data_IF_690055298532
#
_entry.id   IF_690055298532
#
_cell.length_a   1.000
_cell.length_b   1.000
_cell.length_c   1.000
_cell.angle_alpha   90.00
_cell.angle_beta   90.00
_cell.angle_gamma   90.00
#
_symmetry.space_group_name_H-M   'P 1'
#
loop_
_entity.id
_entity.type
_entity.pdbx_description
1 polymer ?
#
# COMPACT_ATOMS: atom_id res chain seq x y z
N UNK A 1 -0.74 -10.47 6.06
CA UNK A 1 -0.53 -8.24 6.51
C UNK A 1 -0.24 -9.01 8.20
N UNK A 2 0.53 -8.52 8.46
CA UNK A 2 0.72 -8.70 9.66
C UNK A 2 0.02 -7.68 10.44
N UNK A 3 -1.07 -8.02 11.87
CA UNK A 3 -1.57 -7.81 12.95
C UNK A 3 -0.68 -7.10 14.37
N UNK A 4 0.59 -7.37 14.04
CA UNK A 4 1.57 -6.59 15.33
C UNK A 4 1.53 -4.93 15.10
N UNK A 5 1.61 -4.36 16.28
CA UNK A 5 2.16 -2.90 16.01
C UNK A 5 3.75 -2.94 15.71
N UNK A 6 3.48 -2.52 14.52
CA UNK A 6 5.35 -2.28 13.72
C UNK A 6 6.19 -1.91 14.73
N UNK A 7 6.16 -0.96 15.57
CA UNK A 7 7.01 -0.45 15.92
C UNK A 7 7.74 -1.71 17.11
N UNK A 8 6.67 -2.22 17.83
CA UNK A 8 7.60 -3.68 18.23
C UNK A 8 8.09 -4.46 16.93
N UNK A 9 9.20 -4.32 16.77
CA UNK A 9 10.10 -5.01 16.00
C UNK A 9 9.92 -6.87 15.81
N UNK A 10 10.51 -7.06 17.17
CA UNK A 10 11.20 -8.02 17.85
C UNK A 10 9.28 -9.31 17.12
N UNK A 11 8.33 -8.74 17.62
CA UNK A 11 7.21 -9.33 17.52
C UNK A 11 6.47 -9.19 16.44
N UNK A 12 6.89 -8.31 14.90
CA UNK A 12 6.44 -8.57 14.16
C UNK A 12 7.31 -9.16 13.04
N UNK A 13 9.22 -9.08 13.11
CA UNK A 13 9.61 -9.73 12.82
C UNK A 13 9.21 -11.66 13.17
N UNK A 14 8.85 -12.21 13.81
CA UNK A 14 8.20 -13.53 14.46
C UNK A 14 7.18 -13.85 13.90
N UNK A 15 6.01 -12.98 13.81
CA UNK A 15 4.97 -13.10 13.19
C UNK A 15 5.65 -13.16 11.51
N UNK A 16 6.27 -12.79 10.66
CA UNK A 16 6.55 -12.28 9.72
C UNK A 16 7.33 -13.69 8.99
N UNK A 17 8.36 -14.00 9.91
CA UNK A 17 8.68 -15.66 10.06
C UNK A 17 7.35 -17.24 9.94
N UNK A 18 6.82 -16.71 10.71
CA UNK A 18 5.66 -17.98 11.22
C UNK A 18 4.82 -18.18 9.68
N UNK A 19 4.77 -16.34 9.03
CA UNK A 19 3.92 -16.65 8.10
C UNK A 19 4.66 -17.42 7.09
N UNK A 20 5.74 -16.62 6.72
CA UNK A 20 6.71 -17.39 5.69
C UNK A 20 6.56 -19.03 6.19
N UNK A 21 6.84 -19.62 7.10
CA UNK A 21 7.06 -21.01 7.41
C UNK A 21 5.38 -21.63 6.92
N UNK A 22 4.32 -20.64 6.85
CA UNK A 22 2.82 -20.99 6.77
C UNK A 22 2.99 -21.37 5.40
N UNK A 23 3.82 -20.93 4.37
CA UNK A 23 4.02 -20.78 2.73
C UNK A 23 3.21 -19.20 2.45
N UNK A 24 3.51 -18.12 3.35
CA UNK A 24 2.95 -16.87 2.91
C UNK A 24 4.83 -16.52 1.35
N UNK A 25 4.21 -16.26 0.35
CA UNK A 25 5.38 -15.52 -0.77
C UNK A 25 5.61 -13.82 -0.66
N UNK A 26 4.76 -13.10 0.31
CA UNK A 26 5.15 -12.02 0.17
C UNK A 26 4.03 -11.41 1.80
N UNK A 27 4.75 -10.43 2.64
CA UNK A 27 4.11 -10.41 3.65
C UNK A 27 4.55 -8.70 3.68
N UNK A 28 2.48 -8.08 3.89
CA UNK A 28 2.23 -6.51 4.06
C UNK A 28 2.18 -6.48 5.46
N UNK A 29 2.85 -5.22 5.63
CA UNK A 29 3.23 -4.43 7.08
C UNK A 29 2.44 -3.17 7.11
N UNK A 30 1.86 -2.51 7.81
CA UNK A 30 1.35 -1.40 8.05
C UNK A 30 2.38 -0.37 8.37
N UNK A 31 2.35 0.68 7.68
CA UNK A 31 4.19 1.83 7.82
C UNK A 31 2.59 2.96 7.89
N UNK A 32 2.00 3.38 8.80
CA UNK A 32 1.21 4.80 8.90
C UNK A 32 2.37 5.67 9.76
N UNK A 33 3.42 5.85 10.04
CA UNK A 33 4.18 7.10 10.34
C UNK A 33 5.35 6.98 10.49
N UNK A 34 6.46 7.93 10.84
CA UNK A 34 8.04 7.63 10.84
C UNK A 34 8.37 6.84 11.66
N UNK A 35 7.68 6.32 12.34
CA UNK A 35 8.28 5.57 13.84
C UNK A 35 8.41 4.35 13.21
N UNK A 36 7.28 3.84 12.55
CA UNK A 36 7.36 3.10 11.56
C UNK A 36 7.70 2.58 10.67
N UNK A 37 7.91 3.71 10.02
CA UNK A 37 9.52 3.53 9.13
C UNK A 37 10.40 3.43 9.24
N UNK A 38 10.95 3.75 10.59
CA UNK A 38 11.97 3.50 10.72
C UNK A 38 11.88 1.82 11.24
N UNK A 39 11.36 1.49 12.04
CA UNK A 39 10.77 0.32 12.69
C UNK A 39 11.12 -1.21 10.99
N UNK A 40 10.33 -0.34 10.49
CA UNK A 40 10.00 -1.26 8.86
C UNK A 40 11.78 -1.64 8.41
N UNK A 41 12.64 -0.87 8.47
CA UNK A 41 13.73 -0.39 7.98
C UNK A 41 14.67 -1.59 8.60
N UNK A 42 14.55 -2.03 10.17
CA UNK A 42 15.05 -3.19 10.71
C UNK A 42 14.26 -4.29 10.77
N UNK A 43 12.64 -4.26 10.60
CA UNK A 43 12.56 -5.46 10.02
C UNK A 43 12.79 -5.70 8.72
N UNK A 44 13.07 -5.30 7.25
CA UNK A 44 13.46 -5.42 6.63
C UNK A 44 14.68 -6.44 6.77
N UNK A 45 15.60 -5.47 7.11
CA UNK A 45 17.28 -6.44 7.36
C UNK A 45 16.93 -7.72 8.27
N UNK A 46 15.81 -8.07 9.14
CA UNK A 46 15.84 -9.26 9.56
C UNK A 46 15.26 -10.41 8.99
N UNK A 47 14.05 -9.84 7.88
CA UNK A 47 13.66 -10.99 7.25
C UNK A 47 14.05 -11.25 5.73
N UNK A 48 13.75 -12.52 5.04
CA UNK A 48 14.40 -12.42 3.73
C UNK A 48 12.70 -12.55 2.68
N UNK A 49 12.05 -12.69 2.91
CA UNK A 49 10.51 -12.41 2.65
C UNK A 49 10.07 -11.39 2.10
N UNK A 50 9.72 -11.33 0.93
CA UNK A 50 9.62 -9.63 0.23
C UNK A 50 8.29 -9.48 1.13
N UNK A 51 8.60 -7.48 1.25
CA UNK A 51 7.37 -7.03 2.16
C UNK A 51 7.09 -6.11 1.56
N UNK A 52 5.78 -5.66 1.63
CA UNK A 52 5.17 -4.67 1.01
C UNK A 52 4.77 -3.37 1.98
N UNK A 53 5.30 -2.13 1.90
CA UNK A 53 4.88 -1.20 3.09
C UNK A 53 3.61 -0.36 2.50
N UNK A 54 2.50 -1.14 3.53
CA UNK A 54 1.49 -0.63 3.38
C UNK A 54 1.00 1.06 3.84
N UNK A 55 1.21 2.41 3.37
CA UNK A 55 1.08 3.46 3.23
C UNK A 55 -0.24 4.23 3.29
N UNK A 56 -0.50 4.66 4.48
CA UNK A 56 -1.95 5.22 4.50
C UNK A 56 -2.38 6.82 3.96
N UNK A 57 -1.97 7.40 4.32
CA UNK A 57 -2.22 8.87 4.46
C UNK A 57 -0.95 9.93 3.79
N UNK A 58 0.29 9.62 4.36
CA UNK A 58 1.21 10.60 4.14
C UNK A 58 2.39 10.30 3.40
N UNK A 59 2.35 11.24 1.93
CA UNK A 59 3.26 10.79 0.68
C UNK A 59 5.04 10.41 1.61
N UNK A 60 5.48 11.52 2.37
CA UNK A 60 6.79 11.44 2.89
C UNK A 60 6.97 9.80 3.12
N UNK A 61 6.42 9.56 3.89
CA UNK A 61 6.43 8.05 4.64
C UNK A 61 6.64 7.04 3.09
N UNK A 62 6.24 6.92 2.45
CA UNK A 62 6.18 6.67 0.82
C UNK A 62 7.68 6.62 0.12
N UNK A 63 8.18 7.87 0.58
CA UNK A 63 9.70 8.68 0.35
C UNK A 63 10.64 7.50 1.32
N UNK A 64 10.08 7.77 2.20
CA UNK A 64 11.55 7.25 3.46
C UNK A 64 11.30 5.62 3.28
N UNK A 65 10.85 5.05 3.04
CA UNK A 65 10.76 3.55 2.72
C UNK A 65 11.09 2.94 1.49
N UNK A 66 11.15 3.51 0.37
CA UNK A 66 11.10 3.20 -1.42
C UNK A 66 12.28 2.63 -1.29
N UNK A 67 13.48 3.40 -0.84
CA UNK A 67 14.80 2.63 -0.56
C UNK A 67 14.70 1.08 -0.35
N UNK A 68 14.29 0.54 0.49
CA UNK A 68 14.22 -0.85 1.19
C UNK A 68 12.95 -1.63 1.39
N UNK A 69 11.58 -1.20 0.61
CA UNK A 69 10.45 -2.05 0.43
C UNK A 69 10.58 -2.48 -0.66
N UNK A 70 9.75 -4.32 -0.74
CA UNK A 70 9.99 -4.72 -1.90
C UNK A 70 8.96 -4.54 -2.80
N UNK A 71 7.90 -3.16 -2.38
CA UNK A 71 6.39 -2.97 -2.73
C UNK A 71 5.93 -1.45 -1.99
N UNK A 72 5.32 -0.82 -2.49
CA UNK A 72 4.61 0.38 -1.73
C UNK A 72 3.20 0.30 -2.12
N UNK A 73 2.32 0.25 -1.11
CA UNK A 73 0.87 0.02 -1.21
C UNK A 73 0.25 1.17 -0.78
N UNK A 74 -0.08 1.90 -1.59
CA UNK A 74 -0.61 3.40 -1.45
C UNK A 74 -2.27 3.49 -1.90
N UNK A 75 -3.04 4.31 -1.67
CA UNK A 75 -3.88 4.79 -2.12
C UNK A 75 -3.99 6.05 -2.62
N UNK A 76 -3.37 6.47 -4.17
CA UNK A 76 -3.48 7.83 -4.67
C UNK A 76 -4.06 8.80 -4.33
N UNK A 77 -5.55 8.16 -3.83
CA UNK A 77 -7.09 9.14 -3.02
C UNK A 77 -6.63 9.65 -2.08
N UNK A 78 -5.77 9.40 -1.11
CA UNK A 78 -5.31 9.39 0.11
C UNK A 78 -4.52 10.32 0.13
N UNK A 79 -3.32 9.89 -1.00
CA UNK A 79 -1.89 10.85 -0.88
C UNK A 79 -2.47 12.23 -1.02
N UNK A 80 -3.32 12.61 -1.55
CA UNK A 80 -3.96 13.69 -1.82
C UNK A 80 -3.46 14.19 -3.56
N UNK A 81 -2.85 16.05 -3.15
CA UNK A 81 -2.65 16.17 -4.66
C UNK A 81 -1.53 15.46 -5.27
N UNK A 82 -1.82 15.53 -6.35
CA UNK A 82 -1.12 14.82 -8.12
C UNK A 82 0.49 15.20 -8.20
N UNK A 83 0.80 16.59 -7.14
CA UNK A 83 2.26 16.74 -7.24
C UNK A 83 2.90 15.82 -5.99
N UNK A 84 2.52 15.39 -5.36
CA UNK A 84 2.56 14.37 -4.26
C UNK A 84 2.95 13.07 -4.64
N UNK A 85 1.60 12.62 -5.75
CA UNK A 85 1.87 11.47 -5.90
C UNK A 85 2.60 11.05 -7.13
N UNK A 86 3.33 12.38 -7.73
CA UNK A 86 4.33 12.02 -8.48
C UNK A 86 5.76 11.98 -7.83
N UNK A 87 5.80 12.47 -6.70
CA UNK A 87 6.76 12.43 -5.85
C UNK A 87 7.14 11.06 -5.58
N UNK A 88 5.92 10.02 -4.81
CA UNK A 88 5.95 8.83 -4.74
C UNK A 88 6.31 8.19 -5.93
N UNK A 89 5.83 8.45 -7.22
CA UNK A 89 6.42 7.43 -8.26
C UNK A 89 7.27 7.79 -9.03
N UNK A 90 8.25 9.05 -8.76
CA UNK A 90 9.77 8.87 -9.03
C UNK A 90 10.71 8.33 -8.42
N UNK A 91 9.77 8.32 -6.88
CA UNK A 91 10.85 7.48 -5.91
C UNK A 91 10.92 5.98 -6.12
N UNK A 92 10.09 5.50 -6.46
CA UNK A 92 9.26 4.09 -6.81
C UNK A 92 10.16 3.35 -8.05
N UNK A 93 10.69 4.74 -8.87
CA UNK A 93 10.95 4.36 -10.64
C UNK A 93 12.76 4.67 -10.09
N UNK A 94 13.34 5.48 -9.23
CA UNK A 94 14.25 5.36 -8.82
C UNK A 94 14.91 4.16 -8.25
N UNK A 95 13.91 3.46 -7.24
CA UNK A 95 14.19 2.47 -6.48
C UNK A 95 14.19 1.06 -7.37
N UNK A 96 13.21 1.44 -8.25
CA UNK A 96 13.04 0.37 -8.60
C UNK A 96 11.61 -0.85 -8.14
N UNK A 97 11.02 -0.21 -7.55
CA UNK A 97 9.78 -0.43 -6.47
C UNK A 97 8.63 -0.66 -7.23
N UNK A 98 7.78 -1.90 -7.18
CA UNK A 98 6.28 -1.70 -7.90
C UNK A 98 5.64 -0.91 -6.62
N UNK A 99 4.40 -0.11 -7.19
CA UNK A 99 3.43 0.01 -6.71
C UNK A 99 1.99 -0.75 -6.70
N UNK A 100 1.35 -1.00 -5.41
CA UNK A 100 0.67 -1.44 -5.82
C UNK A 100 -1.26 -0.64 -5.18
N UNK A 101 -1.90 -0.38 -6.04
CA UNK A 101 -2.93 0.57 -6.22
C UNK A 101 -3.78 -0.43 -5.26
N UNK A 102 -4.12 0.22 -3.66
CA UNK A 102 -5.63 -0.54 -3.21
C UNK A 102 -6.43 0.73 -3.07
N UNK A 103 -7.46 0.33 -2.86
CA UNK A 103 -9.03 1.15 -2.87
C UNK A 103 -9.88 0.30 -2.08
N UNK A 104 -10.43 0.92 -1.66
CA UNK A 104 -11.24 0.49 0.03
C UNK A 104 -12.88 1.82 -0.29
N UNK A 105 -13.72 0.60 0.21
CA UNK A 105 -14.52 1.16 0.29
C UNK A 105 -14.97 2.66 1.26
N UNK A 106 -13.90 2.78 2.23
CA UNK A 106 -13.79 3.86 3.92
C UNK A 106 -12.98 4.91 2.89
N UNK A 107 -12.61 4.47 2.20
CA UNK A 107 -11.75 6.34 0.99
C UNK A 107 -11.98 6.36 -0.22
N UNK A 108 -13.37 5.82 -0.72
CA UNK A 108 -13.93 6.10 -1.61
C UNK A 108 -13.76 7.88 -2.11
N UNK A 109 -13.55 8.18 -2.86
CA UNK A 109 -13.87 9.89 -3.62
C UNK A 109 -15.42 10.21 -3.47
N UNK A 110 -15.53 11.29 -2.60
CA UNK A 110 -16.19 11.96 -2.64
C UNK A 110 -17.44 12.26 -3.97
N UNK A 111 -17.06 12.42 -4.81
CA UNK A 111 -17.04 12.78 -5.97
C UNK A 111 -18.25 11.53 -6.38
N UNK A 112 -17.57 10.24 -6.56
CA UNK A 112 -18.30 8.64 -6.90
C UNK A 112 -18.90 8.66 -5.58
N UNK A 113 -19.06 8.93 -4.59
CA UNK A 113 -19.94 8.35 -3.34
C UNK A 113 -21.38 9.27 -3.72
N UNK A 114 -21.32 10.38 -4.08
CA UNK A 114 -22.16 11.09 -4.88
C UNK A 114 -22.64 10.47 -6.12
N UNK A 115 -22.09 9.91 -6.83
CA UNK A 115 -22.40 9.28 -8.27
C UNK A 115 -22.96 7.80 -8.02
N UNK A 116 -22.96 7.19 -6.70
CA UNK A 116 -22.75 5.75 -7.07
C UNK A 116 -23.88 5.53 -5.42
N UNK A 117 -24.29 6.57 -4.75
CA UNK A 117 -24.84 6.54 -3.64
C UNK A 117 -24.34 5.87 -2.49
N UNK A 118 -23.72 4.56 -2.33
CA UNK A 118 -23.43 3.40 -1.54
C UNK A 118 -21.54 2.86 -2.07
N UNK A 119 -20.88 2.76 -1.52
CA UNK A 119 -19.99 2.14 -2.12
C UNK A 119 -20.02 0.46 -2.73
N UNK A 120 -20.10 0.69 -3.81
CA UNK A 120 -20.34 -0.80 -4.48
C UNK A 120 -18.83 -1.32 -5.79
N UNK A 121 -19.21 -2.74 -6.09
CA UNK A 121 -18.48 -2.66 -7.53
C UNK A 121 -17.60 -2.04 -8.09
N UNK A 122 -19.34 -1.15 -8.78
CA UNK A 122 -18.67 -0.26 -10.07
C UNK A 122 -18.06 1.21 -8.98
N UNK A 123 -17.66 1.36 -8.13
CA UNK A 123 -17.58 2.90 -7.73
C UNK A 123 -16.27 2.35 -7.84
N UNK A 124 -15.73 1.15 -6.82
CA UNK A 124 -14.70 0.83 -6.68
C UNK A 124 -13.85 0.32 -7.94
N UNK A 125 -14.32 -0.16 -8.88
CA UNK A 125 -13.43 -0.11 -10.21
C UNK A 125 -13.11 1.42 -11.05
N UNK A 126 -14.36 2.07 -10.32
CA UNK A 126 -14.12 3.33 -11.30
C UNK A 126 -12.96 4.28 -10.53
N UNK A 127 -12.88 3.83 -9.16
CA UNK A 127 -11.71 4.49 -8.31
C UNK A 127 -10.56 4.02 -8.59
N UNK A 128 -10.27 2.68 -8.71
CA UNK A 128 -9.03 2.20 -9.17
C UNK A 128 -8.17 2.47 -10.34
N UNK A 129 -9.50 2.55 -11.48
CA UNK A 129 -9.45 3.13 -13.00
C UNK A 129 -8.56 4.49 -13.43
N UNK A 130 -9.26 5.55 -12.37
CA UNK A 130 -8.86 6.79 -11.84
C UNK A 130 -7.15 6.74 -11.67
N UNK A 131 -6.97 6.17 -10.53
CA UNK A 131 -5.23 5.56 -10.11
C UNK A 131 -4.27 5.11 -10.56
N UNK A 132 -4.74 4.42 -11.97
CA UNK A 132 -4.40 3.94 -13.06
C UNK A 132 -3.72 4.78 -13.46
N UNK A 133 -4.95 5.82 -14.11
CA UNK A 133 -4.45 6.84 -15.23
C UNK A 133 -3.73 7.84 -14.81
N UNK A 134 -4.08 7.94 -13.30
CA UNK A 134 -2.83 8.92 -12.94
C UNK A 134 -1.15 7.87 -13.10
N UNK A 135 -1.10 7.25 -12.53
CA UNK A 135 0.25 6.08 -13.05
C UNK A 135 0.79 6.23 -14.82
N UNK A 136 -0.12 6.50 -15.11
CA UNK A 136 -0.07 6.00 -16.80
C UNK A 136 0.41 7.14 -16.86
N UNK A 137 -0.16 8.58 -16.65
CA UNK A 137 0.57 9.90 -17.06
C UNK A 137 1.66 10.56 -16.66
N UNK A 138 2.55 9.66 -16.09
CA UNK A 138 3.93 9.25 -15.20
C UNK A 138 4.23 8.05 -15.71
N UNK A 139 3.89 7.58 -16.91
CA UNK A 139 4.64 6.27 -17.58
C UNK A 139 5.03 5.73 -16.43
N UNK A 140 4.49 5.63 -15.68
CA UNK A 140 4.27 4.20 -14.27
C UNK A 140 3.34 3.43 -14.80
N UNK A 141 4.52 2.26 -15.21
CA UNK A 141 3.64 0.82 -15.83
C UNK A 141 3.87 -0.75 -14.79
N UNK A 142 4.99 -0.60 -13.50
CA UNK A 142 5.11 -1.33 -12.75
C UNK A 142 4.31 -1.22 -11.66
N UNK A 143 3.18 -1.69 -12.34
CA UNK A 143 1.55 -1.76 -11.54
C UNK A 143 1.27 -3.04 -11.00
N UNK A 144 0.82 -3.17 -9.37
CA UNK A 144 0.19 -4.48 -9.17
C UNK A 144 -1.26 -4.21 -9.03
N UNK A 145 -2.13 -4.64 -9.04
CA UNK A 145 -3.65 -4.26 -8.58
C UNK A 145 -3.97 -5.82 -7.41
N UNK A 146 -4.33 -4.90 -6.66
CA UNK A 146 -5.68 -6.21 -5.36
C UNK A 146 -6.60 -5.80 -5.62
N UNK A 147 -7.59 -7.01 -6.47
CA UNK A 147 -8.85 -6.75 -6.18
C UNK A 147 -9.30 -6.97 -4.52
N UNK A 148 -10.28 -6.16 -4.39
CA UNK A 148 -11.01 -6.54 -2.63
C UNK A 148 -11.68 -7.26 -2.92
N UNK A 149 -11.40 -8.39 -1.73
CA UNK A 149 -12.40 -9.25 -1.66
C UNK A 149 -13.04 -8.20 -0.59
N UNK A 150 -14.72 -8.23 -1.28
CA UNK A 150 -15.43 -7.57 0.20
C UNK A 150 -15.34 -8.62 1.35
N UNK A 151 -15.53 -7.97 2.70
CA UNK A 151 -15.19 -8.62 3.71
C UNK A 151 -16.42 -9.62 3.26
N UNK A 152 -16.72 -11.22 3.83
CA UNK A 152 -17.55 -12.03 3.65
C UNK A 152 -18.36 -11.67 4.70
N UNK A 153 -19.20 -11.39 4.71
CA UNK A 153 -20.40 -10.88 5.63
C UNK A 153 -20.30 -12.37 6.35
N UNK A 154 -20.03 -13.38 7.70
CA UNK A 154 -20.56 -14.27 7.26
C UNK A 154 -21.84 -14.22 8.45
N UNK A 155 -23.17 -13.78 7.97
CA UNK A 155 -24.71 -14.28 8.65
C UNK A 155 -24.38 -15.35 9.59
#
# INVERSE_FOLDING_TARGET
>A
MTNTNTCDVVSTVKQIKDLEAAGADIVRVSVPGFDEAKAFKEIKKAVSIPLVADIHFDYKIALEVADIADCLRINPGNIGKEDRVKEVINAALHNNVPIRVGVNAGSLEKDLQKKYGEPNADALVESAMRHVEILDKFNFDTVSYTHLTLPTINW
#
